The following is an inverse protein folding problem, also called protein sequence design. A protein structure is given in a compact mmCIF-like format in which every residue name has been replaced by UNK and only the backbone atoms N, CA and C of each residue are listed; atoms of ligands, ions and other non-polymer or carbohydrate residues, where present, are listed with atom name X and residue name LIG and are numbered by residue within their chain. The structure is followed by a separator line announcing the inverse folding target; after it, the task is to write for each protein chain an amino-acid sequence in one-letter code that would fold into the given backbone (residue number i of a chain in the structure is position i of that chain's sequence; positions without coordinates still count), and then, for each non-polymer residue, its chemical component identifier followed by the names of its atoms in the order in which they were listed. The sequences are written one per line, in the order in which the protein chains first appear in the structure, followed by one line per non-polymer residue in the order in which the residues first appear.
data_IF_529037826437
#
_entry.id   IF_529037826437
#
_cell.length_a   1.000
_cell.length_b   1.000
_cell.length_c   1.000
_cell.angle_alpha   90.00
_cell.angle_beta   90.00
_cell.angle_gamma   90.00
#
_symmetry.space_group_name_H-M   'P 1'
#
loop_
_entity.id
_entity.type
_entity.pdbx_description
1 polymer ?
#
# COMPACT_ATOMS: atom_id res chain seq x y z
N UNK A 1 -15.15 -6.93 -13.55
CA UNK A 1 -15.61 -5.95 -12.58
C UNK A 1 -17.28 -5.65 -12.81
N UNK A 2 -17.71 -5.10 -14.18
CA UNK A 2 -18.72 -4.63 -14.84
C UNK A 2 -19.55 -5.40 -13.88
N UNK A 3 -20.08 -6.89 -14.17
CA UNK A 3 -21.02 -7.99 -13.68
C UNK A 3 -21.12 -7.63 -12.10
N UNK A 4 -20.29 -7.40 -11.13
CA UNK A 4 -20.36 -8.01 -10.22
C UNK A 4 -20.47 -6.15 -9.50
N UNK A 5 -19.52 -5.10 -9.36
CA UNK A 5 -19.40 -4.46 -8.79
C UNK A 5 -20.51 -2.82 -9.70
N UNK A 6 -20.32 -3.28 -10.87
CA UNK A 6 -21.74 -2.51 -11.32
C UNK A 6 -22.78 -2.29 -10.79
N UNK A 7 -23.36 -2.98 -10.64
CA UNK A 7 -24.84 -3.00 -10.38
C UNK A 7 -24.98 -2.95 -8.41
N UNK A 8 -24.09 -2.87 -8.02
CA UNK A 8 -23.55 -2.39 -6.74
C UNK A 8 -23.39 -0.97 -6.58
N UNK A 9 -23.13 0.10 -7.50
CA UNK A 9 -22.18 1.72 -7.54
C UNK A 9 -22.79 2.73 -8.78
N UNK A 10 -22.76 3.61 -8.47
CA UNK A 10 -23.00 4.82 -9.42
C UNK A 10 -21.99 4.56 -10.32
N UNK A 11 -20.81 4.00 -10.35
CA UNK A 11 -19.81 4.51 -11.11
C UNK A 11 -20.02 4.06 -12.79
N UNK A 12 -19.55 4.67 -13.20
CA UNK A 12 -19.71 4.67 -14.94
C UNK A 12 -18.71 3.41 -15.68
N UNK A 13 -19.27 3.08 -16.73
CA UNK A 13 -18.81 2.21 -17.07
C UNK A 13 -16.95 2.08 -17.78
N UNK A 14 -16.87 3.69 -18.20
CA UNK A 14 -15.18 3.80 -17.89
C UNK A 14 -14.45 3.91 -16.93
N UNK A 15 -15.22 4.18 -15.64
CA UNK A 15 -14.63 3.81 -14.60
C UNK A 15 -14.53 2.45 -13.64
N UNK A 16 -15.21 1.67 -14.18
CA UNK A 16 -15.18 0.29 -13.73
C UNK A 16 -14.37 -0.21 -15.02
N UNK A 17 -13.76 -0.37 -16.11
CA UNK A 17 -13.25 -0.38 -16.94
C UNK A 17 -11.33 -0.02 -16.44
N UNK A 18 -11.40 1.45 -15.92
CA UNK A 18 -10.49 1.50 -15.38
C UNK A 18 -9.74 1.00 -14.02
N UNK A 19 -10.90 0.77 -12.69
CA UNK A 19 -10.68 -0.13 -12.03
C UNK A 19 -10.09 -1.66 -12.42
N UNK A 20 -11.14 -2.06 -13.23
CA UNK A 20 -10.47 -3.81 -13.35
C UNK A 20 -9.80 -3.80 -14.27
N UNK A 21 -9.13 -3.09 -14.88
CA UNK A 21 -7.54 -3.30 -15.53
C UNK A 21 -6.42 -2.86 -14.21
N UNK A 22 -6.68 -1.63 -13.95
CA UNK A 22 -5.95 -1.17 -12.45
C UNK A 22 -5.80 -2.60 -11.98
N UNK A 23 -6.34 -3.07 -11.68
CA UNK A 23 -6.85 -4.19 -9.80
C UNK A 23 -6.14 -5.46 -10.71
N UNK A 24 -6.36 -6.34 -12.13
CA UNK A 24 -6.12 -6.92 -12.62
C UNK A 24 -4.59 -6.88 -12.94
N UNK A 25 -4.25 -6.02 -13.45
CA UNK A 25 -3.22 -5.88 -14.16
C UNK A 25 -1.57 -5.84 -12.99
N UNK A 26 -2.47 -5.02 -11.52
CA UNK A 26 -1.07 -4.92 -10.73
C UNK A 26 -0.47 -6.47 -9.98
N UNK A 27 -1.88 -7.17 -10.30
CA UNK A 27 -1.72 -8.91 -9.71
C UNK A 27 -1.36 -9.48 -10.62
N UNK A 28 -1.29 -9.54 -11.81
CA UNK A 28 -0.67 -10.20 -12.78
C UNK A 28 0.53 -10.35 -12.92
N UNK A 29 1.36 -8.60 -13.06
CA UNK A 29 2.64 -8.47 -13.04
C UNK A 29 3.29 -8.92 -11.67
N UNK A 30 2.71 -8.49 -10.54
CA UNK A 30 3.47 -8.85 -9.29
C UNK A 30 3.41 -10.14 -8.89
N UNK A 31 2.23 -11.25 -9.11
CA UNK A 31 2.56 -12.71 -8.81
C UNK A 31 2.11 -13.22 -10.00
N UNK A 32 2.98 -13.39 -10.69
CA UNK A 32 2.96 -14.33 -12.21
C UNK A 32 2.71 -15.66 -12.22
N UNK A 33 3.45 -16.37 -11.23
CA UNK A 33 3.37 -17.70 -10.66
C UNK A 33 1.91 -18.43 -9.90
N UNK A 34 1.38 -17.61 -9.44
CA UNK A 34 0.33 -17.55 -8.49
C UNK A 34 -1.24 -18.21 -9.19
N UNK A 35 -1.88 -18.78 -8.46
CA UNK A 35 -2.91 -19.56 -9.11
C UNK A 35 -3.99 -18.63 -9.81
N UNK A 36 -4.73 -19.06 -10.68
CA UNK A 36 -6.13 -18.17 -11.07
C UNK A 36 -6.80 -17.93 -9.93
N UNK A 37 -7.24 -18.91 -9.04
CA UNK A 37 -7.76 -18.57 -7.68
C UNK A 37 -6.98 -17.48 -6.57
N UNK A 38 -5.65 -17.55 -6.17
CA UNK A 38 -5.41 -16.30 -5.52
C UNK A 38 -5.16 -15.05 -5.85
N UNK A 39 -4.92 -14.82 -7.87
CA UNK A 39 -5.08 -14.15 -8.71
C UNK A 39 -6.69 -13.11 -8.46
N UNK A 40 -7.33 -14.07 -8.60
CA UNK A 40 -8.85 -13.52 -8.82
C UNK A 40 -9.50 -13.05 -7.65
N UNK A 41 -8.84 -13.39 -6.49
CA UNK A 41 -9.13 -13.34 -5.20
C UNK A 41 -8.51 -11.84 -4.43
N UNK A 42 -7.51 -11.61 -4.98
CA UNK A 42 -6.53 -10.62 -4.74
C UNK A 42 -7.13 -9.40 -5.72
N UNK A 43 -7.06 -9.40 -7.19
CA UNK A 43 -7.94 -8.53 -8.13
C UNK A 43 -9.06 -8.29 -7.13
N UNK A 44 -9.77 -8.86 -7.00
CA UNK A 44 -11.04 -8.39 -6.45
C UNK A 44 -11.07 -7.36 -5.45
N UNK A 45 -10.26 -7.98 -4.35
CA UNK A 45 -10.00 -7.19 -3.17
C UNK A 45 -9.52 -6.08 -3.53
N UNK A 46 -8.44 -6.06 -4.01
CA UNK A 46 -7.78 -4.95 -4.95
C UNK A 46 -8.67 -3.62 -5.82
N UNK A 47 -9.74 -4.26 -6.09
CA UNK A 47 -10.58 -3.49 -6.90
C UNK A 47 -11.33 -2.81 -5.52
N UNK A 48 -12.40 -3.80 -4.76
CA UNK A 48 -12.66 -3.07 -3.37
C UNK A 48 -11.94 -1.86 -2.70
N UNK A 49 -11.08 -2.46 -2.29
CA UNK A 49 -9.93 -0.99 -1.95
C UNK A 49 -9.62 -0.14 -2.74
N UNK A 50 -9.80 0.05 -3.99
CA UNK A 50 -9.73 1.49 -4.41
C UNK A 50 -10.83 1.92 -4.55
N UNK A 51 -11.98 0.87 -4.66
CA UNK A 51 -13.38 1.58 -5.07
C UNK A 51 -13.47 2.34 -3.20
N UNK A 52 -13.45 1.91 -2.21
CA UNK A 52 -13.55 2.17 -0.80
C UNK A 52 -12.92 3.90 -0.48
N UNK A 53 -11.41 3.86 -1.29
CA UNK A 53 -10.64 4.85 -0.81
C UNK A 53 -11.40 6.08 -1.92
N UNK A 54 -11.38 5.73 -3.26
CA UNK A 54 -12.12 6.66 -3.57
C UNK A 54 -13.29 6.99 -3.56
N UNK A 55 -13.98 6.28 -2.53
CA UNK A 55 -15.52 6.90 -2.26
C UNK A 55 -15.68 7.99 -0.65
N UNK A 56 -14.78 8.33 -0.66
CA UNK A 56 -14.36 9.45 0.36
C UNK A 56 -15.38 10.70 0.36
N UNK A 57 -16.16 11.38 -0.86
CA UNK A 57 -16.63 11.99 -0.78
C UNK A 57 -18.29 11.25 -0.47
N UNK A 58 -18.65 10.19 -1.03
CA UNK A 58 -19.68 9.35 -0.07
C UNK A 58 -20.05 9.70 0.95
N UNK A 59 -20.95 10.22 1.72
CA UNK A 59 -21.38 10.61 3.03
C UNK A 59 -22.37 9.24 3.69
N UNK A 60 -23.02 8.49 2.33
CA UNK A 60 -23.83 7.68 2.73
C UNK A 60 -22.56 6.43 2.99
N UNK A 61 -21.55 5.62 1.92
CA UNK A 61 -21.04 4.85 2.33
C UNK A 61 -20.11 5.01 3.06
N UNK A 62 -20.02 6.43 3.62
CA UNK A 62 -18.91 6.29 4.73
C UNK A 62 -19.70 6.05 5.77
N UNK A 63 -20.49 6.23 6.15
CA UNK A 63 -21.90 5.87 7.26
C UNK A 63 -21.90 4.67 7.53
N UNK A 64 -21.98 3.74 6.68
CA UNK A 64 -22.29 2.51 5.92
C UNK A 64 -20.20 1.69 6.48
N UNK A 65 -19.63 2.14 5.62
CA UNK A 65 -18.01 1.90 6.40
C UNK A 65 -17.51 1.96 7.41
N UNK A 66 -18.17 2.92 8.76
CA UNK A 66 -18.25 3.60 9.82
C UNK A 66 -18.28 1.97 10.65
N UNK A 67 -19.22 1.01 10.45
CA UNK A 67 -19.73 0.09 11.33
C UNK A 67 -18.97 -1.35 10.98
N UNK A 68 -18.19 -1.42 9.84
CA UNK A 68 -17.75 -2.71 8.98
C UNK A 68 -17.28 -3.60 9.92
N UNK A 69 -16.23 -2.80 10.48
CA UNK A 69 -14.88 -4.02 11.58
C UNK A 69 -15.63 -3.56 12.79
N UNK A 70 -17.04 -3.40 13.18
CA UNK A 70 -17.83 -3.85 14.51
C UNK A 70 -18.56 -4.70 14.29
N UNK A 71 -19.24 -5.10 13.20
CA UNK A 71 -19.96 -5.97 12.61
C UNK A 71 -19.75 -7.18 12.27
N UNK A 72 -17.89 -7.40 11.82
CA UNK A 72 -17.16 -8.36 12.01
C UNK A 72 -17.14 -9.22 12.97
N UNK A 73 -16.64 -8.00 14.37
CA UNK A 73 -16.54 -8.42 15.30
C UNK A 73 -17.45 -9.11 16.21
N UNK A 74 -18.84 -8.72 16.36
CA UNK A 74 -20.07 -8.92 16.68
C UNK A 74 -20.68 -9.96 16.32
N UNK A 75 -20.03 -10.61 14.76
CA UNK A 75 -20.59 -11.36 13.78
C UNK A 75 -22.06 -11.20 13.82
N UNK A 76 -22.50 -9.89 13.48
CA UNK A 76 -23.45 -9.17 12.62
C UNK A 76 -23.20 -9.44 10.95
N UNK A 77 -24.34 -9.23 9.98
CA UNK A 77 -24.08 -8.92 8.96
C UNK A 77 -23.79 -7.41 8.38
N UNK A 78 -23.36 -7.75 7.27
CA UNK A 78 -22.64 -5.89 6.51
C UNK A 78 -23.73 -6.29 5.37
N UNK A 79 -24.24 -4.44 5.41
CA UNK A 79 -24.93 -3.98 4.73
C UNK A 79 -25.36 -4.64 3.56
N UNK A 80 -26.21 -5.40 2.40
CA UNK A 80 -26.08 -5.77 1.02
C UNK A 80 -25.12 -4.91 0.40
N UNK A 81 -24.33 -5.19 -0.89
CA UNK A 81 -23.81 -4.76 -1.25
C UNK A 81 -22.42 -4.80 -1.22
N UNK A 82 -21.49 -3.92 -1.48
CA UNK A 82 -20.05 -3.41 -1.52
C UNK A 82 -19.59 -4.00 -0.29
N UNK A 83 -20.15 -3.93 0.82
CA UNK A 83 -19.30 -4.30 2.02
C UNK A 83 -19.28 -5.79 2.72
N UNK A 84 -20.89 -5.98 2.34
CA UNK A 84 -21.16 -7.57 2.02
C UNK A 84 -19.75 -8.34 1.27
N UNK A 85 -19.74 -7.65 0.16
CA UNK A 85 -18.48 -8.65 -0.98
C UNK A 85 -17.64 -8.71 -0.48
N UNK A 86 -17.18 -7.05 0.04
CA UNK A 86 -15.67 -7.44 0.74
C UNK A 86 -15.67 -8.59 1.75
N UNK A 87 -16.05 -8.37 2.42
CA UNK A 87 -16.25 -9.21 3.40
C UNK A 87 -16.52 -11.07 2.97
N UNK A 88 -16.94 -11.41 1.88
CA UNK A 88 -17.08 -12.50 1.28
C UNK A 88 -15.62 -13.06 1.03
N UNK A 89 -14.99 -11.82 -0.18
CA UNK A 89 -13.62 -11.89 -0.43
C UNK A 89 -12.59 -12.21 0.28
N UNK A 90 -12.47 -11.46 1.74
CA UNK A 90 -11.80 -11.95 2.46
C UNK A 90 -12.17 -13.03 3.14
N UNK A 91 -13.31 -13.92 3.34
CA UNK A 91 -13.46 -14.98 3.77
C UNK A 91 -12.81 -16.18 2.95
N UNK A 92 -12.99 -15.82 1.54
CA UNK A 92 -12.40 -16.62 0.59
C UNK A 92 -10.97 -16.76 0.42
N UNK A 93 -10.34 -15.13 0.30
CA UNK A 93 -8.86 -15.35 1.10
C UNK A 93 -8.37 -15.90 2.38
N UNK A 94 -9.10 -15.99 3.12
CA UNK A 94 -8.61 -16.79 4.73
C UNK A 94 -9.10 -18.27 4.17
N UNK A 95 -9.81 -19.18 3.50
CA UNK A 95 -9.91 -20.03 3.14
C UNK A 95 -8.42 -20.84 2.58
N UNK A 96 -8.11 -19.82 1.41
CA UNK A 96 -6.51 -19.88 0.64
C UNK A 96 -5.67 -19.79 1.24
N UNK A 97 -5.59 -19.51 2.60
CA UNK A 97 -4.74 -19.23 3.92
C UNK A 97 -4.89 -20.29 4.67
N UNK A 98 -5.38 -21.05 4.25
CA UNK A 98 -5.90 -22.64 5.41
C UNK A 98 -4.32 -22.91 5.70
N UNK A 99 -4.26 -23.67 6.87
CA UNK A 99 -3.13 -24.60 7.16
C UNK A 99 -1.88 -23.43 8.01
N UNK A 100 -2.05 -22.25 7.98
CA UNK A 100 -1.04 -21.32 9.01
C UNK A 100 -2.08 -20.56 9.51
N UNK A 101 -2.00 -20.17 10.49
CA UNK A 101 -2.78 -19.01 11.44
C UNK A 101 -1.94 -17.98 11.31
N UNK A 102 -1.11 -17.95 11.71
CA UNK A 102 0.06 -16.19 11.86
C UNK A 102 -0.40 -15.73 10.10
N UNK A 103 0.29 -16.72 9.10
CA UNK A 103 0.06 -16.22 7.86
C UNK A 103 -0.94 -15.65 7.52
N UNK A 104 -2.64 -16.26 7.84
CA UNK A 104 -3.55 -16.03 7.48
C UNK A 104 -4.05 -14.66 8.11
N UNK A 105 -3.26 -14.61 9.97
CA UNK A 105 -3.73 -13.49 9.87
C UNK A 105 -3.07 -11.89 9.28
N UNK A 106 -2.05 -12.13 8.80
CA UNK A 106 -1.22 -11.02 7.93
C UNK A 106 -1.57 -10.96 6.92
N UNK A 107 -1.90 -11.57 6.37
CA UNK A 107 -3.12 -12.12 4.82
C UNK A 107 -4.44 -11.23 4.77
N UNK A 108 -5.18 -11.44 5.74
CA UNK A 108 -6.38 -10.98 5.96
C UNK A 108 -6.72 -9.90 6.75
N UNK A 109 -6.18 -9.89 7.72
CA UNK A 109 -6.47 -8.51 8.79
C UNK A 109 -6.09 -7.42 8.28
N UNK A 110 -5.26 -6.61 7.29
CA UNK A 110 -4.91 -5.48 6.84
C UNK A 110 -5.85 -5.01 5.89
N UNK A 111 -6.83 -6.11 5.39
CA UNK A 111 -7.91 -5.99 4.20
C UNK A 111 -9.13 -4.71 5.60
N UNK A 112 -9.29 -5.71 6.28
CA UNK A 112 -10.02 -5.07 7.79
C UNK A 112 -10.14 -3.72 8.18
N UNK A 113 -8.25 -3.55 8.57
CA UNK A 113 -8.00 -2.57 9.53
C UNK A 113 -7.68 -1.33 8.00
N UNK A 114 -7.95 -1.61 6.95
CA UNK A 114 -8.35 -0.39 5.73
C UNK A 114 -9.02 0.27 5.99
N UNK A 115 -10.17 -0.42 6.10
CA UNK A 115 -11.58 0.40 6.41
C UNK A 115 -11.87 1.50 7.37
N UNK A 116 -11.21 0.56 8.66
CA UNK A 116 -11.14 1.96 9.31
C UNK A 116 -9.86 3.32 9.15
N UNK A 117 -8.46 2.62 7.96
CA UNK A 117 -8.14 3.54 7.78
C UNK A 117 -8.60 4.52 6.81
N UNK A 118 -9.55 4.03 6.19
CA UNK A 118 -10.14 5.04 5.09
C UNK A 118 -11.21 6.43 5.83
N UNK A 119 -11.80 5.41 6.98
CA UNK A 119 -12.55 6.65 7.51
C UNK A 119 -11.77 7.15 8.74
N UNK A 120 -10.17 7.03 9.24
CA UNK A 120 -8.91 7.81 9.67
C UNK A 120 -9.02 9.12 8.53
N UNK A 121 -8.69 8.36 7.25
CA UNK A 121 -8.44 9.69 6.11
C UNK A 121 -9.25 10.75 6.07
N UNK A 122 -10.85 10.02 6.08
CA UNK A 122 -11.55 11.38 6.07
C UNK A 122 -11.74 12.02 6.95
N UNK A 123 -11.88 11.45 8.38
CA UNK A 123 -11.63 12.32 9.49
C UNK A 123 -10.58 13.44 9.35
N UNK A 124 -9.19 13.17 9.15
CA UNK A 124 -8.77 14.00 8.46
C UNK A 124 -8.67 15.12 7.65
N UNK A 125 -9.34 15.01 6.35
CA UNK A 125 -9.56 15.65 4.84
C UNK A 125 -10.68 16.70 5.45
N UNK A 126 -11.38 15.97 6.36
CA UNK A 126 -13.08 17.03 7.01
C UNK A 126 -12.43 17.92 7.97
N UNK A 127 -11.51 17.69 8.50
CA UNK A 127 -10.65 18.95 9.81
C UNK A 127 -10.61 20.21 9.35
N UNK A 128 -11.25 21.12 9.54
CA UNK A 128 -10.82 22.77 8.97
C UNK A 128 -9.09 23.07 8.72
N UNK A 129 -8.69 23.01 8.05
CA UNK A 129 -7.26 23.07 7.93
C UNK A 129 -7.26 24.72 8.64
N UNK A 130 -8.24 25.81 9.13
CA UNK A 130 -7.78 26.98 10.13
C UNK A 130 -8.05 26.57 11.19
N UNK A 131 -8.74 25.43 11.96
CA UNK A 131 -8.87 25.00 12.99
C UNK A 131 -7.97 24.17 13.43
N UNK A 132 -7.13 23.67 12.66
CA UNK A 132 -5.95 22.98 12.89
C UNK A 132 -4.71 24.07 13.60
N UNK A 133 -4.08 23.87 14.65
CA UNK A 133 -3.44 24.52 15.71
C UNK A 133 -1.52 24.39 15.35
N UNK A 134 -1.44 23.17 14.50
CA UNK A 134 -0.30 23.01 13.57
C UNK A 134 -1.19 21.68 12.73
N UNK A 135 0.22 21.63 11.57
CA UNK A 135 0.17 20.48 10.86
C UNK A 135 -0.08 19.28 11.42
N UNK A 136 0.25 18.79 12.89
CA UNK A 136 -0.09 17.45 13.21
C UNK A 136 -1.42 17.95 14.07
N UNK A 137 -2.01 19.00 14.26
CA UNK A 137 -3.30 19.00 15.08
C UNK A 137 -4.55 18.51 14.14
N UNK A 138 -4.54 16.74 14.46
CA UNK A 138 -5.64 16.12 13.83
C UNK A 138 -7.14 16.84 14.39
N UNK A 139 -7.46 18.08 14.52
CA UNK A 139 -8.52 18.56 15.03
C UNK A 139 -9.12 18.28 16.17
N UNK A 140 -9.30 18.83 16.87
CA UNK A 140 -10.48 18.38 18.29
C UNK A 140 -11.76 19.01 17.70
N UNK A 141 -12.65 17.91 17.73
CA UNK A 141 -14.22 17.91 17.42
C UNK A 141 -14.48 19.56 17.69
N UNK A 142 -14.23 19.92 18.97
CA UNK A 142 -14.96 20.87 19.46
C UNK A 142 -14.61 22.53 19.21
N UNK A 143 -13.38 22.15 18.64
CA UNK A 143 -12.21 23.76 18.34
C UNK A 143 -13.08 24.88 17.75
N UNK A 144 -14.07 24.19 16.93
CA UNK A 144 -15.15 25.21 16.00
C UNK A 144 -15.87 26.10 17.24
N UNK A 145 -16.66 24.82 17.89
CA UNK A 145 -17.67 25.43 19.15
C UNK A 145 -16.87 26.42 19.69
N UNK A 146 -15.98 25.51 20.55
CA UNK A 146 -15.09 26.80 21.19
C UNK A 146 -14.89 28.26 20.77
N UNK A 147 -14.01 28.53 19.28
CA UNK A 147 -14.10 29.59 18.39
C UNK A 147 -15.18 30.39 18.22
N UNK A 148 -16.37 30.02 18.19
CA UNK A 148 -17.62 30.20 18.10
C UNK A 148 -17.89 30.80 19.64
N UNK A 149 -17.69 30.42 21.08
CA UNK A 149 -18.13 30.74 22.18
C UNK A 149 -16.50 31.72 22.33
N UNK A 150 -15.82 31.99 21.94
CA UNK A 150 -14.60 33.37 22.26
C UNK A 150 -13.30 32.57 22.93
N UNK A 151 -13.60 30.93 23.44
CA UNK A 151 -12.25 30.88 24.22
C UNK A 151 -11.43 30.39 23.55
N UNK A 152 -10.18 30.89 23.16
CA UNK A 152 -9.26 30.35 22.31
C UNK A 152 -8.35 29.54 22.93
N UNK A 153 -8.20 27.84 23.29
CA UNK A 153 -7.20 27.43 23.59
C UNK A 153 -6.64 26.80 22.08
N UNK A 154 -5.81 27.74 21.68
CA UNK A 154 -4.72 27.40 20.59
C UNK A 154 -4.26 25.87 21.42
N UNK A 155 -4.42 24.98 20.14
CA UNK A 155 -3.74 23.52 20.22
C UNK A 155 -1.90 23.70 20.65
N UNK A 156 -1.72 23.49 22.13
CA UNK A 156 -0.26 23.65 22.10
C UNK A 156 0.54 23.20 20.88
N UNK A 157 1.34 24.19 20.06
CA UNK A 157 2.28 23.44 18.86
C UNK A 157 3.16 22.37 19.67
N UNK A 158 3.28 21.01 19.13
CA UNK A 158 4.21 20.53 19.20
C UNK A 158 5.63 20.93 19.42
N UNK A 159 6.48 20.21 20.46
CA UNK A 159 7.87 20.45 20.34
C UNK A 159 8.33 20.03 19.08
N UNK A 160 9.22 21.04 18.24
CA UNK A 160 10.02 20.84 17.08
C UNK A 160 11.29 19.51 17.29
N UNK A 161 11.44 19.03 18.25
CA UNK A 161 12.22 17.82 18.96
C UNK A 161 12.07 16.67 18.55
N UNK A 162 10.71 16.68 18.35
CA UNK A 162 9.55 15.57 18.71
C UNK A 162 9.75 14.66 17.47
N UNK A 163 9.91 13.64 17.36
CA UNK A 163 10.62 12.30 16.01
C UNK A 163 9.02 11.60 15.80
N UNK A 164 7.91 12.78 14.69
CA UNK A 164 6.41 12.57 14.37
C UNK A 164 6.33 11.25 13.53
N UNK A 165 6.26 9.91 14.03
CA UNK A 165 6.25 8.59 13.39
C UNK A 165 4.70 8.49 12.20
N UNK A 166 4.04 9.36 12.54
CA UNK A 166 2.29 9.58 12.02
C UNK A 166 2.15 9.18 10.65
N UNK A 167 3.11 10.38 9.67
CA UNK A 167 3.28 8.94 8.48
C UNK A 167 3.21 8.28 7.49
N UNK A 168 4.46 7.47 8.22
CA UNK A 168 4.54 5.80 8.21
C UNK A 168 3.62 4.82 9.16
N UNK A 169 3.09 5.67 9.79
CA UNK A 169 1.71 4.88 10.97
C UNK A 169 0.77 4.61 9.89
N UNK A 170 0.21 6.05 9.56
CA UNK A 170 -1.44 6.62 8.51
C UNK A 170 -0.78 5.43 7.32
N UNK A 171 0.84 5.39 6.83
CA UNK A 171 0.57 4.66 5.28
C UNK A 171 0.51 3.11 5.48
N UNK A 172 0.83 2.53 6.71
CA UNK A 172 0.95 1.57 7.28
C UNK A 172 -0.54 0.61 7.44
N UNK A 173 -1.30 1.51 7.71
CA UNK A 173 -2.80 1.09 7.97
C UNK A 173 -3.56 1.18 6.80
N UNK A 174 -3.19 2.41 5.42
CA UNK A 174 -4.24 2.42 5.01
C UNK A 174 -3.38 2.03 3.29
N UNK A 175 -1.91 1.23 3.47
CA UNK A 175 -1.34 0.70 1.78
C UNK A 175 -1.63 -1.08 2.17
N UNK A 176 -2.34 -1.00 2.71
CA UNK A 176 -2.62 -2.42 2.95
C UNK A 176 -1.59 -3.74 2.44
N UNK A 177 -0.28 -3.40 2.53
CA UNK A 177 0.88 -3.56 2.03
C UNK A 177 1.12 -5.35 2.62
N UNK A 178 0.99 -5.39 4.30
CA UNK A 178 1.52 -6.76 4.94
C UNK A 178 0.73 -7.85 4.10
N UNK A 179 -0.69 -7.76 3.70
CA UNK A 179 -1.36 -8.78 2.70
C UNK A 179 -0.69 -8.47 1.61
N UNK A 180 -0.71 -8.01 0.47
CA UNK A 180 0.27 -8.02 -0.57
C UNK A 180 1.67 -8.92 0.32
N UNK A 181 2.16 -8.49 0.70
CA UNK A 181 3.34 -8.84 1.11
C UNK A 181 3.15 -10.63 1.66
N UNK A 182 2.54 -10.60 2.47
CA UNK A 182 1.58 -12.52 2.77
C UNK A 182 1.40 -13.01 1.52
N UNK A 183 0.49 -12.23 0.31
CA UNK A 183 0.29 -13.27 -0.93
C UNK A 183 1.59 -13.67 -1.45
N UNK A 184 2.65 -12.92 -1.59
CA UNK A 184 4.26 -13.09 -1.95
C UNK A 184 4.18 -14.79 -1.83
N UNK A 185 3.97 -15.29 -0.86
CA UNK A 185 4.42 -16.29 -0.19
C UNK A 185 3.31 -17.59 -0.35
N UNK A 186 2.47 -17.49 -0.68
CA UNK A 186 1.08 -18.22 -1.29
C UNK A 186 0.67 -18.18 -2.81
N UNK A 187 1.14 -18.44 -3.32
CA UNK A 187 0.99 -18.83 -5.05
C UNK A 187 -0.49 -19.91 -4.92
N UNK A 188 -0.49 -20.96 -4.08
CA UNK A 188 -1.10 -21.92 -4.21
C UNK A 188 -2.11 -22.25 -3.00
N UNK A 189 -3.21 -22.63 -2.99
CA UNK A 189 -3.59 -22.88 -1.81
C UNK A 189 -3.04 -24.24 -0.74
N UNK A 190 -2.11 -25.09 -1.63
CA UNK A 190 -1.40 -26.25 -1.24
C UNK A 190 -0.08 -25.82 -1.36
N UNK A 191 0.28 -24.93 -1.57
CA UNK A 191 1.39 -24.38 -1.43
C UNK A 191 1.76 -23.94 0.23
N UNK A 192 3.16 -24.88 0.75
CA UNK A 192 3.40 -24.16 2.43
C UNK A 192 5.12 -23.83 2.29
N UNK A 193 5.31 -22.43 2.67
CA UNK A 193 6.32 -21.88 2.81
C UNK A 193 6.85 -21.75 3.67
N UNK A 194 7.51 -22.36 5.11
CA UNK A 194 7.25 -21.81 6.66
C UNK A 194 7.77 -20.41 7.01
N UNK A 195 6.73 -19.78 7.82
CA UNK A 195 7.14 -18.39 7.70
C UNK A 195 8.08 -17.73 8.79
N UNK A 196 8.54 -18.96 9.14
CA UNK A 196 10.12 -19.06 10.02
C UNK A 196 11.16 -18.41 8.76
N UNK A 197 11.18 -18.88 7.24
CA UNK A 197 12.01 -18.37 6.07
C UNK A 197 12.15 -17.02 6.01
N UNK A 198 10.75 -16.61 6.23
CA UNK A 198 10.90 -14.91 5.43
C UNK A 198 10.40 -14.15 6.40
N UNK A 199 9.66 -14.25 7.45
CA UNK A 199 9.19 -13.43 8.36
C UNK A 199 9.87 -12.45 8.93
N UNK A 200 11.38 -12.30 8.80
CA UNK A 200 12.00 -11.28 9.53
C UNK A 200 12.44 -10.51 8.23
N UNK A 201 11.71 -10.64 6.78
CA UNK A 201 11.65 -9.76 5.63
C UNK A 201 10.46 -9.16 5.64
N UNK A 202 9.45 -9.48 6.18
CA UNK A 202 8.16 -8.57 5.91
C UNK A 202 8.02 -7.24 6.58
N UNK A 203 8.39 -6.96 7.02
CA UNK A 203 8.22 -5.29 7.86
C UNK A 203 8.92 -4.61 6.65
N UNK A 204 9.88 -4.77 6.06
CA UNK A 204 10.97 -4.57 5.13
C UNK A 204 9.99 -4.64 3.95
N UNK A 205 9.53 -5.65 3.51
CA UNK A 205 8.30 -5.85 2.12
C UNK A 205 7.34 -4.96 2.34
N UNK A 206 6.83 -4.87 3.62
CA UNK A 206 5.43 -3.92 3.61
C UNK A 206 5.53 -2.39 3.31
N UNK A 207 7.22 -2.20 4.12
CA UNK A 207 7.75 -0.66 3.62
C UNK A 207 7.90 -0.72 2.65
N UNK A 208 8.56 -1.82 1.73
CA UNK A 208 8.57 -1.32 -0.05
C UNK A 208 7.52 -1.16 -0.95
N UNK A 209 6.62 -1.97 -0.71
CA UNK A 209 5.03 -1.90 -1.51
C UNK A 209 4.56 -0.56 -1.08
N UNK A 210 4.67 -0.04 0.37
CA UNK A 210 3.61 1.17 0.16
C UNK A 210 4.64 2.55 -0.24
N UNK A 211 6.07 2.49 -0.20
CA UNK A 211 7.11 3.49 -0.54
C UNK A 211 7.02 3.44 -1.65
N UNK A 212 7.65 2.21 -2.51
CA UNK A 212 7.67 1.93 -4.01
C UNK A 212 6.04 2.70 -4.46
N UNK A 213 5.63 2.41 -3.78
CA UNK A 213 4.11 3.24 -4.69
C UNK A 213 3.75 4.96 -4.53
N UNK A 214 4.09 5.23 -3.32
CA UNK A 214 4.18 6.58 -3.49
C UNK A 214 5.57 7.17 -3.70
N UNK A 215 6.34 6.98 -4.20
CA UNK A 215 7.68 7.28 -4.64
C UNK A 215 6.85 7.26 -6.88
N UNK A 216 6.51 6.02 -6.74
CA UNK A 216 5.73 6.28 -8.31
C UNK A 216 4.87 6.95 -8.63
N UNK A 217 3.56 7.21 -7.56
CA UNK A 217 2.52 8.12 -7.44
C UNK A 217 2.82 9.40 -7.30
N UNK A 218 3.78 9.52 -6.87
CA UNK A 218 4.16 11.15 -6.40
C UNK A 218 3.76 12.09 -7.62
N UNK A 219 4.11 11.99 -9.09
CA UNK A 219 3.69 12.71 -10.23
C UNK A 219 2.72 12.99 -10.62
N UNK A 220 1.88 11.47 -10.64
CA UNK A 220 0.30 12.30 -10.67
C UNK A 220 -0.28 12.82 -9.64
N UNK A 221 -0.15 12.34 -8.37
CA UNK A 221 -0.39 13.53 -6.89
C UNK A 221 -0.19 14.74 -6.91
N UNK A 222 1.11 14.62 -7.50
CA UNK A 222 1.25 16.67 -7.70
C UNK A 222 0.57 17.16 -9.05
N UNK A 223 0.59 16.36 -10.15
CA UNK A 223 -0.63 17.18 -10.82
C UNK A 223 -1.94 16.89 -10.43
N UNK A 224 -2.69 16.53 -9.34
CA UNK A 224 -3.89 16.37 -9.26
C UNK A 224 -3.90 17.57 -7.66
N UNK A 225 -2.81 18.13 -7.10
CA UNK A 225 -3.06 18.41 -6.11
C UNK A 225 -3.16 18.19 -4.68
N UNK A 226 -2.93 16.57 -5.01
CA UNK A 226 -2.97 15.98 -3.72
C UNK A 226 -2.23 16.50 -2.67
N UNK A 227 -2.22 17.10 -1.26
CA UNK A 227 -1.17 17.10 -0.50
C UNK A 227 -1.31 16.61 0.71
N UNK A 228 -2.03 15.34 0.92
CA UNK A 228 -2.27 14.32 1.83
C UNK A 228 -1.66 12.97 1.53
N UNK A 229 -0.48 13.15 0.87
CA UNK A 229 0.57 11.63 0.32
C UNK A 229 1.76 11.65 1.85
N UNK A 230 2.73 10.83 1.51
CA UNK A 230 3.58 10.36 2.23
C UNK A 230 4.87 11.40 2.37
N UNK A 231 4.91 11.60 1.24
CA UNK A 231 5.46 12.89 1.02
C UNK A 231 5.67 13.94 1.38
N UNK A 232 4.27 14.25 1.07
CA UNK A 232 4.21 15.67 1.76
C UNK A 232 3.96 15.88 3.20
N UNK A 233 3.34 14.93 3.50
CA UNK A 233 3.16 14.59 5.40
C UNK A 233 4.61 14.61 5.80
N UNK A 234 5.27 13.64 5.28
CA UNK A 234 7.02 13.48 5.76
C UNK A 234 7.56 14.95 5.48
N UNK A 235 7.96 15.26 4.67
CA UNK A 235 8.12 16.76 4.50
C UNK A 235 7.68 17.67 5.67
N UNK A 236 6.59 17.71 5.51
CA UNK A 236 5.98 18.58 7.45
C UNK A 236 6.37 18.57 8.42
N UNK A 237 6.51 16.79 8.71
CA UNK A 237 7.18 16.52 10.19
C UNK A 237 8.39 16.67 10.32
N UNK A 238 9.63 16.76 8.79
CA UNK A 238 10.85 16.89 9.00
C UNK A 238 10.79 18.08 8.62
N UNK A 239 10.62 19.63 8.56
CA UNK A 239 10.89 20.81 8.42
C UNK A 239 10.90 21.20 9.53
N UNK A 240 10.17 21.19 10.36
CA UNK A 240 10.12 21.38 11.89
C UNK A 240 11.53 20.90 12.47
N UNK A 241 12.26 20.16 12.22
CA UNK A 241 13.34 19.40 13.22
C UNK A 241 14.58 19.88 12.55
N UNK A 242 14.54 19.97 11.20
CA UNK A 242 16.05 20.31 10.65
C UNK A 242 15.98 21.38 9.48
N UNK A 243 16.46 22.64 9.86
CA UNK A 243 16.55 23.98 8.47
C UNK A 243 17.97 23.07 8.22
N UNK A 244 18.06 22.00 7.35
CA UNK A 244 19.20 21.22 7.13
C UNK A 244 19.35 21.12 5.72
N UNK A 245 17.95 21.31 5.11
CA UNK A 245 18.56 20.88 3.37
C UNK A 245 19.35 21.92 2.50
N UNK A 246 19.53 21.28 1.14
CA UNK A 246 20.52 21.27 0.72
C UNK A 246 20.20 23.17 0.35
N UNK A 247 19.32 23.63 0.20
CA UNK A 247 18.57 25.28 0.03
C UNK A 247 18.67 25.98 1.39
N UNK A 248 19.03 25.11 2.73
CA UNK A 248 18.55 26.06 4.50
C UNK A 248 16.84 25.39 4.49
N UNK A 249 16.38 24.87 3.85
CA UNK A 249 15.29 24.30 4.86
C UNK A 249 14.87 22.79 3.72
N UNK A 250 14.14 22.03 4.34
CA UNK A 250 13.88 20.97 4.26
C UNK A 250 13.05 20.81 3.40
N UNK A 251 12.84 20.27 1.96
CA UNK A 251 11.88 20.17 0.85
C UNK A 251 10.78 18.89 0.22
N UNK A 252 10.11 18.97 -0.10
CA UNK A 252 9.42 17.60 -0.63
C UNK A 252 10.79 17.09 -1.63
N UNK A 253 11.61 17.22 -2.25
CA UNK A 253 12.35 16.91 -2.71
C UNK A 253 13.53 15.97 -2.07
N UNK A 254 13.96 16.71 -0.62
CA UNK A 254 15.16 16.31 0.38
C UNK A 254 14.01 14.82 0.98
N UNK A 255 12.71 14.86 1.38
CA UNK A 255 12.13 13.94 1.53
C UNK A 255 11.80 12.56 0.56
N UNK A 256 11.59 12.92 -0.78
CA UNK A 256 11.87 12.08 -1.71
C UNK A 256 13.11 11.53 -2.05
N UNK A 257 14.13 12.37 -1.84
CA UNK A 257 15.38 11.26 -1.64
C UNK A 257 15.70 10.68 -0.72
N UNK A 258 15.06 10.99 0.67
CA UNK A 258 15.16 10.07 1.85
C UNK A 258 14.82 8.99 1.64
N UNK A 259 13.40 8.81 0.99
CA UNK A 259 12.26 7.58 0.96
C UNK A 259 13.16 6.93 -0.43
N UNK A 260 13.63 7.43 -1.42
CA UNK A 260 14.09 6.55 -2.41
C UNK A 260 15.53 5.74 -1.72
N UNK A 261 15.97 6.40 -0.88
CA UNK A 261 17.50 5.74 0.14
C UNK A 261 16.73 4.69 1.05
N UNK A 262 15.57 5.11 1.85
CA UNK A 262 15.04 4.05 2.56
C UNK A 262 14.65 2.27 1.87
N UNK A 263 14.38 2.80 0.81
CA UNK A 263 13.32 1.74 0.19
C UNK A 263 14.46 0.97 -0.44
N UNK A 264 15.21 1.28 -1.20
CA UNK A 264 16.33 0.96 -1.79
C UNK A 264 17.21 0.16 -0.67
N UNK A 265 17.45 0.45 0.73
CA UNK A 265 18.09 0.14 1.64
C UNK A 265 17.08 -1.27 2.26
N UNK A 266 15.84 -1.16 2.15
CA UNK A 266 14.79 -2.12 2.54
C UNK A 266 14.76 -3.28 0.98
N UNK A 267 14.96 -3.15 -0.03
CA UNK A 267 15.24 -3.83 -0.59
C UNK A 267 16.39 -4.41 -0.92
N UNK A 268 17.57 -4.19 -0.42
CA UNK A 268 19.05 -4.65 -0.38
C UNK A 268 18.82 -5.58 1.21
N UNK A 269 18.18 -5.20 1.95
CA UNK A 269 18.00 -6.47 3.30
C UNK A 269 17.16 -7.38 2.99
N UNK A 270 16.00 -7.27 2.04
CA UNK A 270 15.07 -8.56 1.79
C UNK A 270 16.07 -9.47 0.97
N UNK A 271 16.59 -8.75 -0.08
CA UNK A 271 17.48 -9.60 -1.00
C UNK A 271 18.35 -10.41 0.09
N UNK A 272 19.51 -10.03 1.27
CA UNK A 272 20.28 -10.67 1.73
C UNK A 272 19.17 -11.74 2.67
N UNK A 273 17.97 -11.49 3.29
CA UNK A 273 17.87 -12.28 4.16
C UNK A 273 16.77 -13.34 3.10
N UNK A 274 16.38 -13.17 2.00
CA UNK A 274 15.97 -14.08 1.15
C UNK A 274 17.01 -14.90 -0.12
N UNK A 275 18.29 -14.13 0.40
CA UNK A 275 19.13 -15.22 -0.14
C UNK A 275 19.50 -15.20 -1.81
N UNK A 276 18.87 -13.71 -2.11
CA UNK A 276 18.57 -13.64 -3.63
C UNK A 276 19.26 -13.98 -4.80
N UNK A 277 21.06 -13.18 -4.45
CA UNK A 277 21.76 -13.20 -5.03
C UNK A 277 22.90 -14.74 -5.30
N UNK A 278 22.20 -15.23 -4.09
CA UNK A 278 22.91 -16.17 -4.20
C UNK A 278 22.93 -17.47 -5.02
N UNK A 279 20.99 -17.55 -5.16
CA UNK A 279 20.26 -18.55 -5.08
C UNK A 279 20.52 -18.05 -6.83
N UNK A 280 20.54 -16.99 -7.13
CA UNK A 280 20.16 -16.71 -8.90
C UNK A 280 21.85 -16.93 -9.20
N UNK A 281 23.22 -16.90 -8.66
CA UNK A 281 24.31 -17.50 -8.90
C UNK A 281 24.25 -18.85 -9.23
N UNK A 282 24.21 -19.67 -7.56
CA UNK A 282 23.76 -20.72 -8.04
C UNK A 282 23.35 -21.82 -9.33
N UNK A 283 22.03 -20.88 -9.63
CA UNK A 283 20.93 -21.67 -10.41
C UNK A 283 21.94 -21.08 -11.82
N UNK A 284 22.49 -19.83 -12.16
CA UNK A 284 23.10 -19.85 -13.00
C UNK A 284 24.56 -20.71 -13.16
N UNK A 285 25.36 -21.46 -12.05
CA UNK A 285 26.23 -22.07 -12.08
C UNK A 285 25.42 -23.50 -12.32
N UNK A 286 23.96 -23.99 -12.20
CA UNK A 286 23.72 -25.10 -11.87
C UNK A 286 23.64 -25.84 -13.44
N UNK A 287 23.62 -24.70 -14.41
CA UNK A 287 23.46 -24.96 -15.90
C UNK A 287 24.82 -25.98 -16.51
N UNK A 288 25.81 -25.78 -15.49
CA UNK A 288 27.33 -26.82 -15.89
C UNK A 288 27.12 -28.06 -14.97
N UNK A 289 25.78 -28.73 -14.19
CA UNK A 289 25.81 -30.10 -13.96
C UNK A 289 26.27 -30.41 -12.50
N UNK A 290 26.25 -29.35 -11.92
CA UNK A 290 26.18 -30.05 -9.84
C UNK A 290 25.61 -29.76 -9.02
N UNK A 291 25.19 -30.38 -8.48
CA UNK A 291 23.93 -30.81 -7.41
C UNK A 291 24.40 -29.69 -6.37
N UNK A 292 24.16 -28.47 -6.22
CA UNK A 292 25.22 -27.53 -5.15
C UNK A 292 23.71 -27.37 -3.77
N UNK A 293 22.69 -28.64 -3.71
CA UNK A 293 22.28 -28.66 -2.49
C UNK A 293 21.35 -27.39 -1.56
N UNK A 294 20.88 -26.95 -2.81
CA UNK A 294 19.65 -25.71 -2.36
C UNK A 294 18.55 -26.41 -2.18
N UNK A 295 18.18 -25.93 -1.12
CA UNK A 295 16.69 -26.14 -0.91
C UNK A 295 15.17 -25.60 -1.53
N UNK A 296 14.39 -26.43 -1.99
CA UNK A 296 13.40 -26.16 -3.40
C UNK A 296 12.26 -24.33 -2.74
N UNK A 297 12.80 -24.58 -1.09
CA UNK A 297 11.25 -23.59 -0.42
C UNK A 297 12.62 -22.38 -0.36
N UNK A 298 14.13 -22.83 -0.05
CA UNK A 298 14.91 -20.98 -0.41
C UNK A 298 14.47 -20.82 -1.63
N UNK A 299 15.01 -21.69 -2.86
CA UNK A 299 14.33 -21.26 -3.86
C UNK A 299 13.66 -20.53 -4.67
N UNK A 300 12.36 -21.12 -3.77
CA UNK A 300 10.85 -20.43 -4.49
C UNK A 300 10.77 -19.17 -3.34
N UNK A 301 11.00 -18.98 -2.24
CA UNK A 301 11.36 -17.98 -1.48
C UNK A 301 11.57 -16.55 -2.29
N UNK A 302 13.07 -16.67 -2.51
CA UNK A 302 14.04 -16.08 -3.27
C UNK A 302 13.33 -15.32 -4.53
N UNK A 303 13.07 -16.28 -5.42
CA UNK A 303 12.29 -16.20 -6.66
C UNK A 303 10.73 -15.57 -6.69
N UNK A 304 9.99 -15.76 -5.90
CA UNK A 304 8.68 -15.52 -5.40
C UNK A 304 8.66 -13.87 -4.97
N UNK A 305 9.81 -13.48 -4.35
CA UNK A 305 10.22 -12.27 -4.16
C UNK A 305 10.46 -11.39 -5.01
N UNK A 306 11.70 -11.93 -6.22
CA UNK A 306 12.10 -11.49 -7.45
C UNK A 306 10.86 -10.93 -8.20
N UNK A 307 9.65 -11.93 -8.48
CA UNK A 307 8.95 -12.08 -9.54
C UNK A 307 8.06 -10.24 -8.76
N UNK A 308 7.79 -10.84 -7.30
CA UNK A 308 6.71 -9.50 -7.01
C UNK A 308 7.42 -8.07 -7.22
N UNK A 309 8.39 -8.11 -6.86
CA UNK A 309 9.41 -6.71 -7.01
C UNK A 309 9.37 -6.29 -8.45
N UNK A 310 10.04 -7.10 -9.41
CA UNK A 310 10.09 -6.76 -10.58
C UNK A 310 8.97 -6.28 -11.62
N UNK A 311 7.87 -7.08 -11.35
CA UNK A 311 6.49 -7.04 -11.72
C UNK A 311 6.07 -5.76 -11.24
N UNK A 312 6.01 -5.38 -9.87
CA UNK A 312 5.30 -4.33 -9.03
C UNK A 312 5.70 -3.18 -9.42
N UNK A 313 7.69 -2.95 -10.11
CA UNK A 313 8.09 -1.89 -10.74
C UNK A 313 7.38 -1.54 -12.13
N UNK A 314 7.38 -2.79 -12.78
CA UNK A 314 6.92 -3.33 -13.79
C UNK A 314 5.55 -2.56 -14.43
N UNK A 315 4.66 -3.39 -13.55
CA UNK A 315 3.32 -2.32 -13.34
C UNK A 315 2.92 -0.82 -13.25
N UNK A 316 3.83 -0.11 -12.50
CA UNK A 316 3.60 1.07 -12.02
C UNK A 316 4.54 2.03 -13.37
N UNK A 317 5.71 1.39 -13.99
CA UNK A 317 6.12 2.56 -15.04
C UNK A 317 5.47 2.36 -16.55
N UNK A 318 4.84 1.36 -16.78
CA UNK A 318 3.86 1.05 -17.82
C UNK A 318 2.28 1.33 -17.35
N UNK A 319 1.92 1.35 -16.47
CA UNK A 319 0.38 1.58 -15.93
C UNK A 319 -0.01 3.42 -16.38
N UNK A 320 -0.86 3.44 -17.18
CA UNK A 320 -1.19 4.47 -17.69
C UNK A 320 -1.90 6.12 -16.31
N UNK A 321 -2.23 4.81 -15.12
CA UNK A 321 -2.36 5.34 -13.60
C UNK A 321 -1.66 6.51 -13.48
N UNK A 322 -0.75 6.28 -13.51
CA UNK A 322 0.88 7.10 -12.61
C UNK A 322 1.31 7.78 -13.88
N UNK A 323 0.67 8.10 -15.01
CA UNK A 323 1.03 9.41 -16.00
C UNK A 323 3.23 9.67 -15.73
N UNK A 324 3.45 8.01 -15.99
CA UNK A 324 5.01 8.16 -15.99
C UNK A 324 5.75 7.59 -17.30
N UNK A 325 4.90 8.23 -18.53
CA UNK A 325 5.37 7.93 -19.55
C UNK A 325 6.49 8.94 -20.45
N UNK A 326 6.22 10.05 -19.87
CA UNK A 326 8.01 11.22 -19.73
C UNK A 326 9.05 10.40 -19.55
N UNK A 327 8.90 8.72 -18.41
CA UNK A 327 10.08 8.12 -18.23
C UNK A 327 10.49 7.16 -19.36
N UNK A 328 9.66 6.53 -20.28
CA UNK A 328 9.68 5.83 -21.14
C UNK A 328 10.68 6.08 -22.04
N UNK A 329 11.50 5.97 -22.65
CA UNK A 329 12.73 6.11 -23.58
C UNK A 329 12.53 7.14 -25.17
N UNK A 330 12.39 8.50 -24.96
CA UNK A 330 12.58 9.14 -26.05
C UNK A 330 14.27 10.47 -25.88
N UNK A 331 14.42 10.09 -24.73
CA UNK A 331 15.99 10.26 -24.58
C UNK A 331 17.23 10.26 -24.81
N UNK A 332 17.32 8.97 -25.16
CA UNK A 332 18.32 7.96 -25.31
C UNK A 332 18.27 7.82 -26.88
N UNK A 333 18.68 9.23 -27.76
CA UNK A 333 19.17 9.03 -29.03
C UNK A 333 20.19 7.88 -28.97
N UNK A 334 21.16 7.32 -29.29
CA UNK A 334 22.12 6.78 -28.92
C UNK A 334 22.80 8.00 -30.55
N UNK A 335 23.35 9.04 -30.12
CA UNK A 335 24.20 9.45 -31.11
C UNK A 335 25.59 9.43 -30.80
N UNK A 336 26.17 8.82 -31.63
CA UNK A 336 27.43 8.59 -32.14
C UNK A 336 28.32 7.33 -31.99
N UNK A 337 28.45 6.98 -33.21
CA UNK A 337 29.83 5.79 -33.62
C UNK A 337 29.55 4.42 -32.84
#
# INVERSE_FOLDING_TARGET
MHNTLGPMTTWTTPQLDVLEDTSEAVIERSYPSASTEMKAIMAKLTALGIFLDDSIENDVMYEEIGSFAHNLYIGESQPPGILELYQECMKELSHLHDGDAVLRGLAVVPWINFVDACILEKRLLTIDTELRASPYDMGYQHLDKQRRDGISHAARETSPAANIHFPIYLRNRTGIAEAYAAAIFKHTKEQSLPLSRYIMALPDMSFYIVVMNDLLSFHKEELAGETVNMIHLRTQTLKENRGTGASGEWTALDTFNLLCNEVREAANRIDEIVRLQDIEKILRDRSYGRDMGLSEVDVAIALQWREFRDGYISWHLESQRYKLDFIQREQFQPTWF
#
